data_IF_717081768977
#
_entry.id   IF_717081768977
#
_cell.length_a   1.000
_cell.length_b   1.000
_cell.length_c   1.000
_cell.angle_alpha   90.00
_cell.angle_beta   90.00
_cell.angle_gamma   90.00
#
_symmetry.space_group_name_H-M   'P 1'
#
loop_
_entity.id
_entity.type
_entity.pdbx_description
1 polymer ?
#
# COMPACT_ATOMS: atom_id res chain seq x y z
N UNK A 1 -9.73 -1.09 -8.09
CA UNK A 1 -9.25 0.63 -7.94
C UNK A 1 -8.58 0.32 -6.24
N UNK A 2 -8.84 -0.40 -5.44
CA UNK A 2 -8.25 -1.26 -4.14
C UNK A 2 -8.38 -2.33 -4.18
N UNK A 3 -7.46 -2.60 -3.32
CA UNK A 3 -6.91 -4.45 -3.04
C UNK A 3 -6.26 -4.42 -1.54
N UNK A 4 -6.96 -5.47 -0.71
CA UNK A 4 -6.79 -5.43 0.19
C UNK A 4 -4.99 -6.92 0.28
N UNK A 5 -4.85 -6.85 0.67
CA UNK A 5 -3.37 -7.65 0.81
C UNK A 5 -3.92 -8.74 1.89
N UNK A 6 -3.18 -9.53 1.95
CA UNK A 6 -3.61 -11.03 3.42
C UNK A 6 -2.22 -10.49 4.37
N UNK A 7 -1.70 -9.54 3.89
CA UNK A 7 -0.81 -9.27 5.42
C UNK A 7 -1.75 -7.75 6.06
N UNK A 8 -2.70 -7.51 5.63
CA UNK A 8 -3.70 -6.58 6.09
C UNK A 8 -3.54 -5.31 5.31
N UNK A 9 -2.12 -4.76 4.15
CA UNK A 9 -2.11 -3.48 3.70
C UNK A 9 -3.07 -3.25 2.66
N UNK A 10 -3.14 -2.00 2.14
CA UNK A 10 -4.42 -1.70 1.40
C UNK A 10 -3.40 -0.79 -0.01
N UNK A 11 -3.46 -1.94 -0.55
CA UNK A 11 -3.09 -1.04 -2.57
C UNK A 11 -4.00 -0.90 -2.89
N UNK A 12 -4.00 0.86 -3.84
CA UNK A 12 -5.02 1.59 -4.36
C UNK A 12 -4.08 1.39 -5.12
N UNK A 13 -4.78 1.00 -6.43
CA UNK A 13 -4.14 1.86 -7.95
C UNK A 13 -4.85 2.51 -8.74
N UNK A 14 -3.91 3.49 -9.34
CA UNK A 14 -4.35 4.54 -10.37
C UNK A 14 -4.84 5.55 -9.33
N UNK A 15 -3.81 5.49 -8.55
CA UNK A 15 -4.22 6.99 -7.34
C UNK A 15 -4.46 8.46 -8.94
N UNK A 16 -4.96 8.87 -8.36
CA UNK A 16 -5.82 10.10 -8.95
C UNK A 16 -5.77 11.80 -7.81
N UNK A 17 -6.13 12.50 -8.32
CA UNK A 17 -6.77 13.81 -7.26
C UNK A 17 -7.65 13.34 -6.52
N UNK A 18 -9.11 12.60 -6.70
CA UNK A 18 -10.10 12.19 -6.48
C UNK A 18 -9.75 11.51 -5.11
N UNK A 19 -8.66 10.52 -4.97
CA UNK A 19 -8.06 9.60 -3.90
C UNK A 19 -7.71 10.45 -2.80
N UNK A 20 -7.14 11.95 -3.06
CA UNK A 20 -7.22 12.69 -1.66
C UNK A 20 -7.75 12.99 -1.17
N UNK A 21 -9.20 12.86 -1.47
CA UNK A 21 -10.01 13.19 -0.72
C UNK A 21 -11.18 12.12 0.43
N UNK A 22 -10.58 11.15 -0.25
CA UNK A 22 -11.05 9.61 0.17
C UNK A 22 -10.40 9.58 1.65
N UNK A 23 -10.56 9.06 2.06
CA UNK A 23 -10.48 8.54 3.85
C UNK A 23 -10.31 6.87 4.44
N UNK A 24 -9.24 6.88 4.89
CA UNK A 24 -9.01 5.05 5.08
C UNK A 24 -8.73 5.48 6.82
N UNK A 25 -9.26 3.87 7.17
CA UNK A 25 -8.94 3.84 8.42
C UNK A 25 -8.71 1.93 8.37
N UNK A 26 -8.02 1.99 9.30
CA UNK A 26 -7.84 -0.34 9.52
C UNK A 26 -8.37 -0.22 10.67
N UNK A 27 -8.82 -1.59 10.66
CA UNK A 27 -9.68 -2.20 11.74
C UNK A 27 -9.07 -3.43 11.75
N UNK A 28 -9.28 -4.07 13.47
CA UNK A 28 -7.90 -4.77 13.54
C UNK A 28 -9.31 -5.57 14.48
N UNK A 29 -9.03 -6.77 14.95
CA UNK A 29 -10.05 -8.19 15.13
C UNK A 29 -8.64 -8.89 16.39
N UNK A 30 -8.85 -8.93 17.64
CA UNK A 30 -8.35 -9.53 18.21
C UNK A 30 -8.95 -11.10 18.55
N UNK A 31 -8.46 -11.91 17.53
CA UNK A 31 -8.92 -13.25 17.80
C UNK A 31 -9.64 -14.22 18.96
N UNK A 32 -8.78 -13.94 20.20
CA UNK A 32 -9.10 -14.34 21.62
C UNK A 32 -10.22 -14.24 22.03
N UNK A 33 -10.21 -12.62 22.08
CA UNK A 33 -11.48 -11.78 22.90
C UNK A 33 -12.62 -11.33 21.52
N UNK A 34 -12.59 -11.71 20.65
CA UNK A 34 -13.21 -10.90 19.73
C UNK A 34 -13.29 -9.57 19.52
N UNK A 35 -12.32 -8.87 20.39
CA UNK A 35 -12.65 -7.14 20.84
C UNK A 35 -12.35 -6.94 18.89
N UNK A 36 -12.69 -6.12 19.14
CA UNK A 36 -12.41 -5.06 17.37
C UNK A 36 -11.87 -3.47 17.55
N UNK A 37 -10.79 -3.29 17.24
CA UNK A 37 -10.19 -1.51 17.30
C UNK A 37 -10.01 -1.07 16.01
N UNK A 38 -10.66 0.31 15.58
CA UNK A 38 -10.50 0.91 14.20
C UNK A 38 -9.37 1.97 14.98
N UNK A 39 -8.33 1.69 14.16
CA UNK A 39 -7.45 3.09 13.84
C UNK A 39 -8.08 4.76 13.75
N UNK A 40 -7.17 5.67 13.63
CA UNK A 40 -7.56 7.07 13.51
C UNK A 40 -7.77 7.21 11.78
N UNK A 41 -8.14 7.97 11.36
CA UNK A 41 -7.94 8.29 9.91
C UNK A 41 -6.99 8.59 9.09
N UNK A 42 -7.04 8.28 8.29
CA UNK A 42 -5.74 8.69 7.42
C UNK A 42 -6.48 9.04 5.55
N UNK A 43 -5.49 9.75 5.00
CA UNK A 43 -5.64 10.37 3.84
C UNK A 43 -4.43 9.98 3.19
N UNK A 44 -4.87 9.76 1.56
CA UNK A 44 -3.42 9.92 0.76
C UNK A 44 -3.60 11.00 -0.23
N UNK A 45 -1.93 11.97 0.57
CA UNK A 45 -1.56 13.11 -0.27
C UNK A 45 -1.06 13.05 -1.74
N UNK A 46 -2.36 13.50 -2.65
CA UNK A 46 -1.74 13.46 -4.01
C UNK A 46 -0.83 14.77 -4.36
N UNK A 47 0.04 14.62 -5.24
CA UNK A 47 0.79 15.84 -5.45
C UNK A 47 1.00 15.81 -6.90
N UNK A 48 0.55 16.91 -7.43
CA UNK A 48 1.10 17.19 -9.03
C UNK A 48 2.72 16.79 -9.27
N UNK A 49 3.01 16.56 -10.27
CA UNK A 49 4.38 16.07 -10.80
C UNK A 49 4.99 17.68 -11.40
N UNK A 50 6.28 18.56 -10.71
CA UNK A 50 6.42 19.08 -10.66
C UNK A 50 7.49 19.43 -11.90
N UNK A 51 8.84 18.23 -12.35
CA UNK A 51 9.05 17.95 -12.85
C UNK A 51 9.35 16.57 -13.08
N UNK A 52 10.49 15.87 -14.15
CA UNK A 52 10.87 14.66 -14.02
C UNK A 52 11.90 14.30 -13.09
N UNK A 53 11.06 13.05 -12.33
CA UNK A 53 11.39 12.51 -11.25
C UNK A 53 11.97 11.20 -11.47
N UNK A 54 13.75 10.99 -11.04
CA UNK A 54 14.26 9.53 -10.72
C UNK A 54 12.96 8.88 -9.77
N UNK A 55 12.85 7.47 -10.26
CA UNK A 55 12.61 6.17 -9.33
C UNK A 55 13.06 6.12 -7.90
N UNK A 56 11.95 6.75 -7.31
CA UNK A 56 12.30 6.38 -5.70
C UNK A 56 11.49 5.06 -5.17
N UNK A 57 12.30 3.88 -4.39
CA UNK A 57 12.05 2.86 -3.77
C UNK A 57 11.12 3.53 -2.69
N UNK A 58 10.01 3.50 -2.17
CA UNK A 58 9.22 3.46 -0.89
C UNK A 58 9.46 2.08 -0.17
N UNK A 59 9.80 0.82 -0.32
CA UNK A 59 10.19 0.17 0.53
C UNK A 59 11.44 -0.43 0.91
N UNK A 60 11.89 -1.11 1.93
CA UNK A 60 13.06 -1.09 2.28
C UNK A 60 13.79 -2.09 1.17
N UNK A 61 14.86 -2.07 0.75
CA UNK A 61 15.71 -2.52 -0.70
C UNK A 61 15.85 -4.16 -0.01
N UNK A 62 15.44 -4.50 1.43
CA UNK A 62 16.25 -6.03 1.71
C UNK A 62 14.77 -6.39 2.51
N UNK A 63 13.87 -7.88 1.66
CA UNK A 63 12.86 -7.84 2.30
C UNK A 63 12.94 -9.45 2.33
N UNK A 64 12.91 -9.78 3.47
CA UNK A 64 12.98 -11.90 3.93
C UNK A 64 11.70 -11.59 4.42
N UNK A 65 11.06 -12.80 3.09
CA UNK A 65 9.66 -13.21 3.34
C UNK A 65 9.84 -14.58 3.51
N UNK A 66 8.81 -15.07 4.82
CA UNK A 66 8.63 -16.63 4.89
C UNK A 66 7.40 -17.31 4.43
N UNK A 67 7.58 -17.92 3.78
CA UNK A 67 5.77 -18.52 3.50
C UNK A 67 6.00 -20.40 3.77
N UNK A 68 4.81 -20.39 3.15
CA UNK A 68 4.78 -22.49 3.36
C UNK A 68 4.46 -23.04 1.89
N UNK A 69 4.54 -23.99 2.13
CA UNK A 69 4.68 -24.88 0.41
C UNK A 69 2.98 -24.59 -0.13
N UNK A 70 2.94 -23.85 -0.76
CA UNK A 70 1.00 -23.76 -1.63
C UNK A 70 0.75 -22.65 -1.41
N UNK A 71 1.60 -21.30 -0.18
CA UNK A 71 1.00 -20.76 0.17
C UNK A 71 1.29 -19.32 -0.67
N UNK A 72 -0.28 -18.39 -1.21
CA UNK A 72 0.32 -17.13 -2.00
C UNK A 72 0.98 -16.13 -1.31
N UNK A 73 1.92 -15.59 -2.07
CA UNK A 73 3.26 -14.28 -1.70
C UNK A 73 3.14 -13.25 -2.42
N UNK A 74 2.98 -12.09 -1.91
CA UNK A 74 3.00 -10.45 -1.69
C UNK A 74 4.46 -10.11 -1.96
N UNK A 75 5.06 -9.93 -3.43
CA UNK A 75 6.62 -9.16 -2.87
C UNK A 75 6.08 -7.74 -2.95
N UNK A 76 6.22 -6.84 -2.13
CA UNK A 76 6.05 -5.42 -2.08
C UNK A 76 7.13 -4.49 -3.27
N UNK A 77 6.69 -3.89 -4.33
CA UNK A 77 7.79 -3.42 -4.79
C UNK A 77 6.78 -1.98 -6.03
N UNK A 78 7.21 -1.39 -4.13
CA UNK A 78 6.18 0.28 -4.89
C UNK A 78 7.44 1.11 -4.77
N UNK A 79 7.39 1.83 -6.16
CA UNK A 79 8.57 2.70 -6.21
C UNK A 79 7.20 3.81 -7.31
N UNK A 80 8.52 5.10 -6.85
CA UNK A 80 7.73 6.53 -7.29
C UNK A 80 8.30 7.43 -8.06
N UNK A 81 8.02 7.86 -9.22
CA UNK A 81 8.49 8.56 -10.20
C UNK A 81 7.95 9.26 -11.28
N UNK A 82 8.55 10.40 -11.85
CA UNK A 82 7.68 10.77 -13.18
C UNK A 82 8.64 11.07 -14.43
N UNK A 83 8.26 10.04 -15.08
CA UNK A 83 7.29 9.38 -15.65
C UNK A 83 6.96 8.14 -14.54
N UNK A 84 5.81 7.16 -14.56
CA UNK A 84 5.32 6.23 -13.76
C UNK A 84 6.38 4.96 -14.10
N UNK A 85 6.99 4.54 -13.35
CA UNK A 85 7.82 3.49 -13.14
C UNK A 85 7.16 2.49 -13.45
N UNK A 86 8.10 1.52 -14.33
CA UNK A 86 7.90 0.18 -15.19
C UNK A 86 8.20 -0.82 -14.23
N UNK A 87 7.08 -1.87 -14.01
CA UNK A 87 7.91 -2.99 -13.15
C UNK A 87 8.37 -4.01 -14.14
N UNK A 88 9.31 -4.69 -13.94
CA UNK A 88 9.85 -6.27 -14.53
C UNK A 88 10.32 -7.04 -14.41
#
# INVERSE_FOLDING_TARGET
KYLLLPNGDLYVFNVDASDGYKTFACRTSFKMTNQAKTSQNSRIIVRDPESMEGIQLGVQKELTIKASAGEDVYLPCAAQGNPPPVYS
#
